data_IF_925904317241
#
_entry.id   IF_925904317241
#
_cell.length_a   1.000
_cell.length_b   1.000
_cell.length_c   1.000
_cell.angle_alpha   90.00
_cell.angle_beta   90.00
_cell.angle_gamma   90.00
#
_symmetry.space_group_name_H-M   'P 1'
#
loop_
_entity.id
_entity.type
_entity.pdbx_description
1 polymer ?
#
# COMPACT_ATOMS: atom_id res chain seq x y z
N UNK A 1 15.47 70.07 56.18
CA UNK A 1 15.18 68.64 57.17
C UNK A 1 14.89 67.47 55.76
N UNK A 2 15.40 66.74 55.31
CA UNK A 2 14.81 65.79 54.30
C UNK A 2 14.40 64.51 55.30
N UNK A 3 13.42 64.00 54.23
CA UNK A 3 12.63 62.98 54.78
C UNK A 3 12.75 61.76 53.87
N UNK A 4 13.86 60.85 54.89
CA UNK A 4 13.82 59.59 54.24
C UNK A 4 12.95 58.95 53.54
N UNK A 5 12.36 58.44 52.77
CA UNK A 5 11.17 57.06 52.22
C UNK A 5 12.51 55.89 51.96
N UNK A 6 11.98 54.99 52.80
CA UNK A 6 12.87 53.71 52.75
C UNK A 6 11.89 52.57 51.36
N UNK A 7 11.94 52.82 50.27
CA UNK A 7 11.27 51.44 49.70
C UNK A 7 11.48 50.68 50.01
N UNK A 8 10.68 49.65 50.07
CA UNK A 8 10.81 47.70 50.33
C UNK A 8 10.44 47.47 48.83
N UNK A 9 11.52 46.93 48.60
CA UNK A 9 11.46 45.67 47.15
C UNK A 9 10.99 44.43 47.88
N UNK A 10 9.67 44.07 47.58
CA UNK A 10 9.72 42.20 48.07
C UNK A 10 9.65 41.86 46.38
N UNK A 11 10.68 40.81 46.71
CA UNK A 11 10.91 39.68 45.90
C UNK A 11 10.17 38.84 45.73
N UNK A 12 9.80 38.43 44.62
CA UNK A 12 8.28 37.47 44.74
C UNK A 12 8.96 37.06 43.92
N UNK A 13 9.75 35.78 44.45
CA UNK A 13 10.00 34.28 43.75
C UNK A 13 8.61 33.66 43.05
N UNK A 14 9.00 33.90 41.21
CA UNK A 14 7.71 32.63 40.63
C UNK A 14 8.20 31.27 40.64
N UNK A 15 7.89 30.77 41.60
CA UNK A 15 8.33 29.05 40.84
C UNK A 15 7.89 28.40 39.79
N UNK A 16 8.63 28.24 38.70
CA UNK A 16 8.20 27.99 37.51
C UNK A 16 8.20 26.38 38.00
N UNK A 17 6.95 26.05 37.91
CA UNK A 17 6.75 24.19 37.94
C UNK A 17 6.88 23.92 36.72
N UNK A 18 8.57 23.27 35.73
CA UNK A 18 8.45 22.85 34.82
C UNK A 18 7.60 21.21 34.90
N UNK A 19 6.36 21.34 34.26
CA UNK A 19 5.78 19.86 34.33
C UNK A 19 6.19 19.04 32.89
N UNK A 20 7.79 18.10 32.89
CA UNK A 20 8.54 17.55 32.14
C UNK A 20 6.63 16.70 31.48
N UNK A 21 6.62 16.58 30.68
CA UNK A 21 6.16 15.90 29.44
C UNK A 21 6.32 14.60 29.61
N UNK A 22 5.87 13.29 29.96
CA UNK A 22 6.04 12.24 29.70
C UNK A 22 6.87 11.86 28.17
N UNK A 23 8.04 11.58 28.33
CA UNK A 23 8.46 11.19 26.87
C UNK A 23 7.70 9.83 26.08
N UNK A 24 7.68 9.91 25.48
CA UNK A 24 6.32 8.96 24.98
C UNK A 24 7.69 7.94 24.46
N UNK A 25 8.15 6.67 25.46
CA UNK A 25 8.40 5.42 24.84
C UNK A 25 8.40 4.77 23.26
N UNK A 26 9.56 5.53 22.83
CA UNK A 26 9.37 5.17 20.92
C UNK A 26 9.51 3.11 21.29
N UNK A 27 8.37 2.89 20.54
CA UNK A 27 8.33 1.22 20.65
C UNK A 27 9.00 0.74 20.01
N UNK A 28 9.71 -0.33 20.89
CA UNK A 28 11.02 -1.30 20.03
C UNK A 28 10.48 -1.30 18.57
N UNK A 29 11.68 -1.55 18.00
CA UNK A 29 11.45 -1.78 16.49
C UNK A 29 10.61 -3.47 16.74
N UNK A 30 9.46 -3.71 15.62
CA UNK A 30 9.17 -4.27 15.25
C UNK A 30 9.94 -5.76 14.94
N UNK A 31 10.45 -7.10 15.07
CA UNK A 31 10.88 -8.02 13.75
C UNK A 31 10.48 -7.70 12.53
N UNK A 32 11.14 -7.41 11.09
CA UNK A 32 10.67 -7.86 9.95
C UNK A 32 9.96 -9.10 9.99
N UNK A 33 8.44 -9.10 9.33
CA UNK A 33 8.10 -10.46 8.91
C UNK A 33 8.66 -11.47 8.12
N UNK A 34 8.77 -12.19 8.28
CA UNK A 34 9.49 -13.10 7.97
C UNK A 34 8.52 -14.60 7.18
N UNK A 35 7.00 -14.57 7.44
CA UNK A 35 6.10 -15.56 7.09
C UNK A 35 5.05 -14.92 5.61
N UNK A 36 4.19 -15.29 4.89
CA UNK A 36 3.59 -14.90 4.42
C UNK A 36 2.66 -14.34 5.48
N UNK A 37 2.01 -15.36 6.29
CA UNK A 37 0.68 -14.74 7.64
C UNK A 37 1.28 -13.61 7.73
N UNK A 38 2.57 -13.31 8.61
CA UNK A 38 3.19 -12.02 9.69
C UNK A 38 2.96 -10.79 8.25
N UNK A 39 3.48 -10.83 7.27
CA UNK A 39 3.47 -9.86 6.08
C UNK A 39 1.99 -9.19 6.13
N UNK A 40 1.47 -10.44 5.66
CA UNK A 40 -0.41 -10.05 5.32
C UNK A 40 -0.58 -9.38 6.93
N UNK A 41 -0.10 -10.15 7.76
CA UNK A 41 -1.09 -9.22 8.80
C UNK A 41 -0.64 -7.42 9.32
N UNK A 42 0.86 -7.47 9.07
CA UNK A 42 1.31 -6.01 8.95
C UNK A 42 0.60 -5.41 7.87
N UNK A 43 0.50 -5.94 6.81
CA UNK A 43 -0.28 -5.08 5.57
C UNK A 43 -1.03 -4.38 6.08
N UNK A 44 -2.53 -5.29 6.75
CA UNK A 44 -3.61 -5.10 6.82
C UNK A 44 -3.91 -4.07 8.40
N UNK A 45 -2.68 -4.34 9.10
CA UNK A 45 -2.53 -3.73 10.24
C UNK A 45 -2.06 -2.38 10.15
N UNK A 46 -1.21 -1.81 9.39
CA UNK A 46 -0.71 -0.71 8.69
C UNK A 46 -1.64 0.00 7.93
N UNK A 47 -2.75 -0.52 6.88
CA UNK A 47 -3.65 -0.10 6.28
C UNK A 47 -4.73 -0.14 7.48
N UNK A 48 -5.55 -0.65 8.78
CA UNK A 48 -6.30 -0.15 9.58
C UNK A 48 -5.77 1.90 10.46
N UNK A 49 -4.27 1.63 10.45
CA UNK A 49 -3.99 2.42 10.99
C UNK A 49 -4.32 4.04 9.66
N UNK A 50 -3.83 3.56 8.59
CA UNK A 50 -3.64 4.90 7.24
C UNK A 50 -5.18 5.09 6.95
N UNK A 51 -6.18 4.18 7.04
CA UNK A 51 -7.59 4.56 7.07
C UNK A 51 -8.10 5.06 8.24
N UNK A 52 -7.69 5.14 9.28
CA UNK A 52 -7.91 6.00 10.95
C UNK A 52 -7.84 7.15 11.36
N UNK A 53 -6.62 7.65 9.86
CA UNK A 53 -6.12 8.90 9.93
C UNK A 53 -5.01 8.91 11.21
N UNK A 54 -4.59 7.74 11.36
CA UNK A 54 -3.21 7.57 12.21
C UNK A 54 -1.94 6.95 11.99
N UNK A 55 -1.60 7.14 10.86
CA UNK A 55 -0.60 6.35 10.19
C UNK A 55 0.87 6.46 11.16
N UNK A 56 1.97 5.57 11.25
CA UNK A 56 2.88 5.70 12.04
C UNK A 56 4.28 6.35 11.64
N UNK A 57 4.06 6.55 10.06
CA UNK A 57 5.38 6.74 9.18
C UNK A 57 6.84 5.92 9.47
N UNK A 58 6.64 4.34 9.64
CA UNK A 58 7.91 3.65 9.98
C UNK A 58 8.84 4.22 8.68
N UNK A 59 10.35 3.86 9.18
CA UNK A 59 11.14 3.63 8.11
C UNK A 59 11.40 4.86 7.13
N UNK A 60 11.08 5.71 7.87
CA UNK A 60 11.22 7.21 6.91
C UNK A 60 12.41 7.93 6.63
N UNK A 61 12.97 7.45 8.03
CA UNK A 61 14.35 8.55 8.78
C UNK A 61 15.46 8.17 8.04
N UNK A 62 16.31 9.29 7.82
CA UNK A 62 17.94 9.59 7.42
C UNK A 62 18.78 7.89 7.75
N UNK A 63 18.51 7.58 8.95
CA UNK A 63 19.10 6.37 9.38
C UNK A 63 19.04 5.47 8.57
N UNK A 64 17.84 5.13 8.60
CA UNK A 64 17.08 4.21 7.71
C UNK A 64 17.74 4.07 6.38
N UNK A 65 17.49 5.21 5.66
CA UNK A 65 18.47 4.85 4.00
C UNK A 65 19.49 4.66 4.29
N UNK A 66 20.40 4.81 5.23
CA UNK A 66 21.84 4.84 5.45
C UNK A 66 22.19 3.45 5.41
N UNK A 67 21.47 2.53 6.10
CA UNK A 67 21.38 1.79 6.13
C UNK A 67 21.23 0.44 5.21
N UNK A 68 20.31 1.19 4.56
CA UNK A 68 19.72 0.17 2.90
C UNK A 68 20.38 0.48 2.12
N UNK A 69 21.27 1.69 1.95
CA UNK A 69 22.38 1.65 0.72
C UNK A 69 23.28 0.48 0.78
N UNK A 70 23.09 -0.64 1.59
CA UNK A 70 23.99 -1.58 1.82
C UNK A 70 23.43 -2.72 1.12
N UNK A 71 21.88 -2.93 1.00
CA UNK A 71 21.37 -3.70 0.38
C UNK A 71 19.48 -3.86 0.99
N UNK A 72 18.73 -4.23 0.74
CA UNK A 72 17.54 -4.29 1.03
C UNK A 72 16.63 -5.78 1.17
N UNK A 73 15.94 -5.75 2.22
CA UNK A 73 15.04 -6.88 2.58
C UNK A 73 13.80 -6.94 2.56
N UNK A 74 13.02 -6.31 2.02
CA UNK A 74 11.52 -6.08 1.50
C UNK A 74 10.78 -7.28 2.39
N UNK A 75 9.44 -7.15 2.56
CA UNK A 75 8.74 -8.17 3.27
C UNK A 75 7.61 -8.75 2.78
N UNK A 76 7.17 -7.69 1.46
CA UNK A 76 5.86 -8.36 0.79
C UNK A 76 6.56 -7.58 -0.86
N UNK A 77 5.89 -8.50 -1.88
CA UNK A 77 5.61 -7.85 -3.17
C UNK A 77 4.23 -7.39 -3.05
N UNK A 78 4.03 -5.99 -3.70
CA UNK A 78 2.50 -5.32 -3.86
C UNK A 78 2.35 -5.01 -5.53
N UNK A 79 2.02 -5.87 -6.30
CA UNK A 79 1.31 -5.68 -7.18
C UNK A 79 0.31 -4.77 -7.41
N UNK A 80 0.05 -3.49 -8.37
CA UNK A 80 -1.28 -2.58 -8.05
C UNK A 80 -1.06 -1.84 -9.27
N UNK A 81 -2.53 -0.72 -8.93
CA UNK A 81 -2.32 0.07 -9.92
C UNK A 81 -1.53 1.46 -9.68
N UNK A 82 -1.06 2.23 -10.90
CA UNK A 82 -0.28 3.52 -10.81
C UNK A 82 -1.16 4.32 -10.58
N UNK A 83 -2.71 3.92 -9.96
CA UNK A 83 -3.29 5.51 -9.75
C UNK A 83 -2.80 6.18 -8.32
N UNK A 84 -2.69 7.35 -8.73
CA UNK A 84 -2.09 8.24 -7.47
C UNK A 84 -2.81 8.17 -6.43
N UNK A 85 -3.96 7.38 -6.16
CA UNK A 85 -4.56 7.76 -5.06
C UNK A 85 -4.53 6.46 -4.11
N UNK A 86 -3.76 5.30 -4.92
CA UNK A 86 -3.39 3.96 -3.96
C UNK A 86 -1.58 3.99 -4.26
N UNK A 87 -0.92 4.54 -3.65
CA UNK A 87 0.51 4.45 -3.31
C UNK A 87 0.31 3.15 -2.47
N UNK A 88 1.04 2.08 -2.37
CA UNK A 88 0.85 0.80 -1.48
C UNK A 88 1.63 1.43 -0.01
N UNK A 89 3.07 2.05 -0.24
CA UNK A 89 3.53 2.54 1.26
C UNK A 89 2.61 3.09 1.82
N UNK A 90 2.39 3.81 1.66
CA UNK A 90 0.77 4.99 2.25
C UNK A 90 -0.25 4.21 2.76
N UNK A 91 -0.95 3.51 1.82
CA UNK A 91 -2.15 2.80 1.98
C UNK A 91 -1.63 1.72 3.17
N UNK A 92 -0.76 1.13 3.09
CA UNK A 92 -0.25 -0.48 4.19
C UNK A 92 0.66 0.52 5.32
N UNK A 93 1.07 1.94 5.23
CA UNK A 93 1.67 2.38 6.31
C UNK A 93 3.28 1.84 6.54
N UNK A 94 3.82 2.01 5.41
CA UNK A 94 4.82 1.12 5.45
C UNK A 94 5.76 2.32 5.27
N UNK A 95 7.36 2.00 5.35
CA UNK A 95 8.07 2.78 5.00
C UNK A 95 9.19 2.21 3.89
N UNK A 96 10.37 3.05 4.15
CA UNK A 96 11.49 2.64 2.80
C UNK A 96 12.45 1.36 3.02
N UNK A 97 12.51 0.22 2.19
CA UNK A 97 12.62 -0.87 1.89
C UNK A 97 12.01 -2.19 2.61
N UNK A 98 10.64 -1.78 2.51
CA UNK A 98 9.72 -2.60 3.64
C UNK A 98 9.01 -3.69 2.64
N UNK A 99 8.66 -2.65 1.21
CA UNK A 99 7.86 -3.09 0.09
C UNK A 99 8.75 -3.34 -1.39
N UNK A 100 8.60 -4.05 -2.02
CA UNK A 100 8.61 -4.08 -3.46
C UNK A 100 7.50 -3.69 -4.09
N UNK A 101 7.44 -2.43 -4.68
CA UNK A 101 6.05 -2.19 -4.96
C UNK A 101 6.08 -2.42 -7.04
N UNK A 102 5.66 -2.69 -7.46
CA UNK A 102 4.96 -3.24 -8.92
C UNK A 102 3.71 -2.35 -9.32
N UNK A 103 3.97 -1.44 -10.25
CA UNK A 103 2.81 -0.57 -10.88
C UNK A 103 2.07 -0.60 -11.94
N UNK A 104 1.39 -1.29 -12.67
CA UNK A 104 0.93 -0.66 -14.22
C UNK A 104 -0.35 -0.28 -13.95
N UNK A 105 -0.99 0.76 -15.13
CA UNK A 105 -2.18 0.79 -14.80
C UNK A 105 -3.08 -0.50 -14.76
N UNK A 106 -4.09 -0.40 -13.92
CA UNK A 106 -5.44 -1.64 -13.45
C UNK A 106 -4.51 -3.04 -13.04
N UNK A 107 -3.27 -3.00 -12.48
CA UNK A 107 -2.27 -3.86 -12.21
C UNK A 107 -2.21 -5.77 -13.33
N UNK A 108 -2.27 -4.73 -14.66
CA UNK A 108 -1.95 -6.08 -16.06
C UNK A 108 -0.79 -6.18 -15.52
N UNK A 109 0.09 -7.78 -16.08
CA UNK A 109 0.91 -8.50 -15.99
C UNK A 109 1.34 -8.45 -17.59
N UNK A 110 3.23 -8.08 -17.47
CA UNK A 110 3.49 -8.49 -18.91
C UNK A 110 4.55 -9.29 -18.17
N UNK A 111 5.88 -9.29 -19.60
CA UNK A 111 6.98 -10.10 -18.69
C UNK A 111 7.78 -9.32 -18.03
N UNK A 112 8.03 -8.47 -18.02
CA UNK A 112 8.78 -7.61 -17.35
C UNK A 112 8.24 -7.78 -15.59
N UNK A 113 6.69 -7.16 -15.70
CA UNK A 113 5.61 -7.54 -14.80
C UNK A 113 6.44 -8.71 -13.45
N UNK A 114 6.36 -9.99 -14.43
CA UNK A 114 6.25 -11.25 -14.07
C UNK A 114 7.66 -11.81 -13.38
N UNK A 115 8.79 -11.24 -14.58
CA UNK A 115 10.16 -10.98 -14.26
C UNK A 115 10.68 -10.25 -12.80
N UNK A 116 9.93 -9.11 -12.54
CA UNK A 116 10.10 -8.44 -11.26
C UNK A 116 9.43 -9.03 -10.35
N UNK A 117 8.43 -10.23 -10.19
CA UNK A 117 7.62 -10.37 -9.13
C UNK A 117 8.96 -11.33 -8.86
N UNK A 118 9.03 -12.21 -9.86
CA UNK A 118 10.53 -13.07 -9.65
C UNK A 118 11.24 -12.86 -9.07
N UNK A 119 12.08 -12.11 -9.48
CA UNK A 119 13.18 -11.33 -8.77
C UNK A 119 13.06 -11.18 -7.12
N UNK A 120 12.11 -10.60 -6.97
CA UNK A 120 11.40 -10.28 -5.46
C UNK A 120 11.42 -11.80 -4.92
N UNK A 121 10.30 -12.54 -5.10
CA UNK A 121 9.91 -14.08 -4.45
C UNK A 121 11.58 -15.08 -4.58
N UNK A 122 12.42 -15.01 -6.07
CA UNK A 122 13.23 -15.93 -5.74
C UNK A 122 14.79 -15.18 -5.10
N UNK A 123 15.20 -14.08 -5.54
CA UNK A 123 16.47 -13.43 -5.52
C UNK A 123 15.97 -12.82 -3.75
N UNK A 124 14.93 -12.61 -3.50
CA UNK A 124 14.91 -11.69 -2.25
C UNK A 124 14.12 -12.41 -1.10
N UNK A 125 14.01 -13.65 -1.38
CA UNK A 125 13.30 -14.79 -0.67
C UNK A 125 11.78 -13.97 -0.09
N UNK A 126 11.21 -12.96 -1.12
CA UNK A 126 9.76 -12.51 0.00
C UNK A 126 9.19 -13.66 -0.41
N UNK A 127 7.75 -13.19 1.21
CA UNK A 127 7.30 -15.28 1.40
C UNK A 127 6.05 -14.30 0.77
N UNK A 128 5.52 -13.03 0.51
CA UNK A 128 4.13 -12.51 0.05
C UNK A 128 4.05 -12.12 -1.29
N UNK A 129 3.38 -12.43 -2.00
CA UNK A 129 3.00 -10.81 -3.28
C UNK A 129 1.25 -11.01 -3.16
N UNK A 130 1.19 -9.71 -2.78
CA UNK A 130 -0.47 -8.92 -3.00
C UNK A 130 -0.63 -8.64 -3.75
N UNK A 131 -1.93 -8.71 -4.92
CA UNK A 131 -2.23 -8.39 -5.71
C UNK A 131 -3.49 -7.29 -5.19
N UNK A 132 -3.24 -5.87 -5.43
CA UNK A 132 -4.15 -4.83 -4.77
C UNK A 132 -4.45 -4.14 -5.90
N UNK A 133 -6.20 -4.47 -6.24
CA UNK A 133 -7.14 -4.19 -7.10
C UNK A 133 -8.11 -2.91 -6.11
N UNK A 134 -8.19 -2.03 -6.65
CA UNK A 134 -9.20 -0.59 -6.27
C UNK A 134 -10.06 -0.05 -6.72
N UNK A 135 -10.97 0.30 -5.94
CA UNK A 135 -12.43 1.26 -6.69
C UNK A 135 -12.08 2.05 -7.47
N UNK A 136 -12.97 2.53 -8.51
CA UNK A 136 -12.96 3.27 -9.38
C UNK A 136 -12.08 3.33 -10.11
N UNK A 137 -11.62 2.25 -10.83
CA UNK A 137 -10.06 2.32 -11.20
C UNK A 137 -10.39 2.89 -13.29
N UNK A 138 -9.21 3.58 -13.14
CA UNK A 138 -9.69 3.99 -14.78
C UNK A 138 -9.53 3.52 -15.96
N UNK A 139 -8.39 2.00 -15.70
CA UNK A 139 -8.09 0.96 -16.72
C UNK A 139 -9.44 0.06 -16.92
N UNK A 140 -10.31 -0.07 -16.33
CA UNK A 140 -11.13 -0.90 -15.67
C UNK A 140 -12.64 0.11 -16.17
N UNK A 141 -12.81 1.39 -15.98
CA UNK A 141 -13.66 1.93 -16.56
C UNK A 141 -13.86 2.06 -18.54
N UNK A 142 -12.13 2.38 -18.51
CA UNK A 142 -11.94 2.46 -19.83
C UNK A 142 -12.22 0.84 -20.73
N UNK A 143 -12.00 -0.42 -20.65
CA UNK A 143 -12.52 -1.59 -21.02
C UNK A 143 -13.92 -1.29 -20.79
N UNK A 144 -14.67 -1.28 -19.23
CA UNK A 144 -16.20 -1.37 -20.01
C UNK A 144 -16.11 -0.62 -20.91
N UNK A 145 -16.43 0.55 -20.94
CA UNK A 145 -16.64 1.76 -21.87
C UNK A 145 -15.84 1.67 -23.61
N UNK A 146 -15.02 0.49 -23.51
CA UNK A 146 -14.75 -0.07 -25.11
C UNK A 146 -15.87 -1.01 -25.02
N UNK A 147 -16.07 -2.08 -23.80
CA UNK A 147 -17.06 -3.27 -24.41
C UNK A 147 -18.79 -2.75 -24.60
N UNK A 148 -19.22 -1.30 -23.81
CA UNK A 148 -20.40 -0.67 -24.34
C UNK A 148 -20.34 -0.27 -25.62
N UNK A 149 -19.32 0.45 -26.16
CA UNK A 149 -19.52 1.63 -27.29
C UNK A 149 -18.78 1.19 -28.52
N UNK A 150 -17.56 -0.18 -28.90
CA UNK A 150 -17.69 -0.48 -29.27
C UNK A 150 -15.89 0.31 -30.30
N UNK A 151 -16.01 1.67 -29.60
CA UNK A 151 -14.94 2.53 -29.52
C UNK A 151 -13.46 1.79 -29.68
N UNK A 152 -12.64 2.28 -30.80
CA UNK A 152 -11.28 1.89 -30.90
C UNK A 152 -10.84 2.18 -29.61
N UNK A 153 -10.09 1.54 -29.01
CA UNK A 153 -8.94 1.62 -28.18
C UNK A 153 -7.37 2.48 -28.76
N UNK A 154 -6.70 3.79 -28.30
CA UNK A 154 -5.69 4.08 -29.07
C UNK A 154 -4.42 3.64 -28.33
N UNK A 155 -3.44 3.29 -29.55
CA UNK A 155 -1.90 3.17 -29.31
C UNK A 155 -1.88 2.02 -27.60
N UNK A 156 -1.58 2.06 -26.74
CA UNK A 156 -0.75 1.19 -25.95
C UNK A 156 -1.83 1.10 -24.97
N UNK A 157 -2.87 1.68 -25.04
CA UNK A 157 -3.92 1.72 -23.87
C UNK A 157 -4.75 0.31 -24.42
N UNK A 158 -4.75 -0.30 -25.99
CA UNK A 158 -5.17 -1.72 -26.30
C UNK A 158 -4.63 -3.02 -25.21
N UNK A 159 -3.55 -2.72 -24.93
CA UNK A 159 -2.57 -3.80 -24.01
C UNK A 159 -3.37 -4.07 -22.69
N UNK A 160 -3.92 -2.76 -22.16
CA UNK A 160 -4.63 -2.58 -21.05
C UNK A 160 -6.04 -3.28 -20.72
N UNK A 161 -6.52 -2.60 -21.76
CA UNK A 161 -8.41 -3.19 -22.07
C UNK A 161 -8.09 -4.88 -22.28
N UNK A 162 -7.47 -5.23 -23.36
CA UNK A 162 -7.14 -7.06 -23.71
C UNK A 162 -7.06 -7.36 -22.59
N UNK A 163 -5.92 -7.05 -21.66
CA UNK A 163 -5.96 -7.59 -20.08
C UNK A 163 -6.91 -7.78 -19.37
N UNK A 164 -7.91 -7.10 -19.61
CA UNK A 164 -8.85 -6.48 -18.75
C UNK A 164 -10.36 -6.78 -18.83
N UNK A 165 -10.74 -7.19 -20.13
CA UNK A 165 -11.44 -7.66 -21.07
C UNK A 165 -12.11 -8.87 -20.49
N UNK A 166 -11.55 -10.03 -20.41
CA UNK A 166 -11.99 -11.08 -20.00
C UNK A 166 -12.48 -11.51 -18.14
N UNK A 167 -12.17 -10.50 -17.67
CA UNK A 167 -12.53 -10.28 -16.38
C UNK A 167 -13.94 -9.75 -16.36
N UNK A 168 -13.97 -8.61 -17.32
CA UNK A 168 -15.24 -7.79 -17.74
C UNK A 168 -16.30 -8.40 -18.23
N UNK A 169 -15.65 -9.19 -19.35
CA UNK A 169 -16.87 -9.78 -19.80
C UNK A 169 -17.64 -11.10 -18.95
N UNK A 170 -16.66 -11.72 -17.85
CA UNK A 170 -17.30 -12.77 -16.97
C UNK A 170 -17.84 -11.97 -15.99
N UNK A 171 -17.93 -10.92 -15.86
CA UNK A 171 -19.02 -10.21 -14.74
C UNK A 171 -19.93 -9.21 -15.53
N UNK A 172 -20.18 -9.81 -16.84
CA UNK A 172 -21.27 -8.83 -17.52
C UNK A 172 -22.50 -8.54 -17.22
N UNK A 173 -22.98 -10.51 -17.04
CA UNK A 173 -24.47 -10.47 -16.51
C UNK A 173 -24.77 -10.77 -14.96
N UNK A 174 -23.58 -10.49 -13.83
CA UNK A 174 -23.78 -10.31 -12.84
C UNK A 174 -24.48 -9.29 -12.52
N UNK A 175 -26.01 -8.93 -11.40
CA UNK A 175 -26.29 -7.91 -10.88
C UNK A 175 -25.76 -7.00 -9.86
N UNK A 176 -25.65 -5.82 -10.36
CA UNK A 176 -25.13 -4.30 -9.35
C UNK A 176 -24.43 -3.95 -10.20
N UNK A 177 -22.99 -2.97 -9.76
CA UNK A 177 -22.02 -2.61 -10.25
C UNK A 177 -20.95 -3.45 -10.90
N UNK A 178 -20.99 -3.59 -12.17
CA UNK A 178 -20.36 -4.11 -13.02
C UNK A 178 -19.16 -3.62 -13.08
N UNK A 179 -18.72 -2.15 -12.92
CA UNK A 179 -17.32 -1.93 -12.70
C UNK A 179 -16.19 -2.24 -11.16
N UNK A 180 -16.96 -2.65 -10.96
CA UNK A 180 -17.14 -3.41 -8.86
C UNK A 180 -16.50 -4.66 -8.63
N UNK A 181 -17.48 -5.55 -9.69
CA UNK A 181 -17.58 -6.85 -10.07
C UNK A 181 -16.12 -7.13 -10.99
N UNK A 182 -15.96 -5.97 -11.90
CA UNK A 182 -14.97 -6.55 -12.98
C UNK A 182 -13.28 -5.97 -12.18
N UNK A 183 -13.36 -5.22 -11.39
CA UNK A 183 -12.03 -4.81 -10.37
C UNK A 183 -11.97 -5.98 -9.47
N UNK A 184 -12.62 -6.60 -8.73
CA UNK A 184 -13.12 -7.61 -7.97
C UNK A 184 -12.03 -9.25 -8.85
N UNK A 185 -12.72 -9.24 -9.89
CA UNK A 185 -12.25 -10.43 -10.46
C UNK A 185 -11.34 -10.61 -11.35
N UNK A 186 -10.58 -8.88 -11.55
CA UNK A 186 -9.37 -8.90 -12.32
C UNK A 186 -8.57 -9.10 -11.46
N UNK A 187 -8.50 -8.76 -10.19
CA UNK A 187 -7.55 -8.48 -8.96
C UNK A 187 -7.99 -10.54 -8.70
N UNK A 188 -8.38 -11.30 -8.83
CA UNK A 188 -8.49 -12.28 -8.47
C UNK A 188 -7.58 -13.48 -9.64
N UNK A 189 -7.94 -12.85 -10.97
CA UNK A 189 -7.31 -13.40 -11.93
C UNK A 189 -6.33 -12.83 -12.28
N UNK A 190 -5.28 -11.78 -11.60
CA UNK A 190 -4.21 -11.68 -11.83
C UNK A 190 -3.37 -12.50 -10.47
N UNK A 191 -4.48 -12.33 -9.59
CA UNK A 191 -3.82 -13.44 -8.54
C UNK A 191 -3.45 -15.12 -8.67
N UNK A 192 -4.37 -15.48 -9.49
CA UNK A 192 -4.31 -16.88 -9.90
C UNK A 192 -3.59 -16.95 -11.30
N UNK A 193 -2.98 -16.30 -12.21
CA UNK A 193 -2.02 -16.16 -12.65
C UNK A 193 -0.92 -16.43 -12.50
N UNK A 194 -0.48 -15.23 -11.11
CA UNK A 194 0.46 -16.03 -10.85
C UNK A 194 1.09 -16.94 -9.82
N UNK A 195 -0.19 -17.19 -9.09
CA UNK A 195 -0.16 -18.93 -8.35
C UNK A 195 -0.05 -20.28 -9.52
N UNK A 196 -0.51 -19.59 -10.93
CA UNK A 196 -0.57 -20.82 -11.83
C UNK A 196 1.32 -21.45 -12.63
N UNK A 197 1.71 -19.80 -11.77
CA UNK A 197 3.09 -20.28 -12.13
C UNK A 197 4.04 -20.81 -11.57
N UNK A 198 4.86 -22.03 -11.57
CA UNK A 198 5.71 -22.43 -11.09
C UNK A 198 6.76 -21.60 -10.25
N UNK A 199 6.89 -20.79 -10.90
CA UNK A 199 8.42 -19.95 -10.29
C UNK A 199 8.03 -19.14 -9.32
N UNK A 200 7.24 -19.10 -9.20
CA UNK A 200 6.28 -18.10 -7.56
C UNK A 200 5.76 -19.23 -6.55
N UNK A 201 5.50 -20.32 -6.79
CA UNK A 201 5.32 -21.42 -5.51
C UNK A 201 6.06 -21.22 -4.37
N UNK A 202 7.85 -20.61 -4.12
CA UNK A 202 7.74 -20.60 -2.49
C UNK A 202 6.76 -19.19 -1.92
N UNK A 203 6.06 -18.31 -2.60
CA UNK A 203 5.37 -17.18 -2.08
C UNK A 203 4.07 -17.68 -2.00
N UNK A 204 3.19 -16.94 -0.48
CA UNK A 204 1.71 -16.99 -1.04
C UNK A 204 1.53 -15.76 -1.69
N UNK A 205 0.50 -15.72 -2.28
CA UNK A 205 -0.29 -14.89 -3.42
C UNK A 205 -1.40 -14.28 -3.00
N UNK A 206 -1.90 -13.42 -2.68
CA UNK A 206 -3.00 -13.07 -2.20
C UNK A 206 -3.79 -11.37 -3.25
N UNK A 207 -5.26 -11.96 -3.19
CA UNK A 207 -5.36 -11.20 -3.64
C UNK A 207 -6.15 -9.76 -2.58
N UNK A 208 -5.96 -8.49 -2.79
CA UNK A 208 -7.46 -7.22 -2.01
C UNK A 208 -7.08 -6.69 -3.10
N UNK A 209 -8.68 -5.90 -1.94
CA UNK A 209 -9.47 -4.45 -2.99
C UNK A 209 -9.14 -3.22 -2.10
N UNK A 210 -8.98 -1.95 -2.46
CA UNK A 210 -8.90 -0.98 -2.03
C UNK A 210 -10.06 0.01 -1.89
N UNK A 211 -10.49 0.15 -1.07
CA UNK A 211 -12.58 1.18 -1.09
C UNK A 211 -11.24 2.82 -1.08
N UNK A 212 -11.57 3.52 -1.56
CA UNK A 212 -11.21 5.15 -1.75
C UNK A 212 -12.18 5.68 -0.82
N UNK A 213 -13.46 5.42 -0.65
CA UNK A 213 -14.01 6.33 0.45
C UNK A 213 -13.81 5.67 1.77
N UNK A 214 -13.58 4.95 2.08
CA UNK A 214 -13.06 4.69 3.79
C UNK A 214 -11.72 4.02 3.62
N UNK A 215 -10.62 4.00 2.73
CA UNK A 215 -9.57 4.03 2.72
C UNK A 215 -9.34 2.18 3.54
N UNK A 216 -10.22 1.52 3.57
CA UNK A 216 -9.79 0.11 3.92
C UNK A 216 -9.47 -1.08 2.84
N UNK A 217 -8.54 -1.83 3.18
CA UNK A 217 -8.09 -2.79 1.91
C UNK A 217 -9.05 -4.22 3.13
N UNK A 218 -9.88 -5.00 1.59
CA UNK A 218 -10.12 -6.23 2.03
C UNK A 218 -9.73 -7.12 1.12
N UNK A 219 -9.57 -8.37 1.64
CA UNK A 219 -8.97 -9.37 1.22
C UNK A 219 -10.25 -10.14 0.28
N UNK A 220 -9.73 -10.22 -1.15
CA UNK A 220 -10.39 -11.53 -1.86
C UNK A 220 -10.29 -12.95 -1.76
N UNK A 221 -11.53 -13.80 -1.74
CA UNK A 221 -11.67 -15.28 -1.52
C UNK A 221 -10.73 -15.66 -3.04
#
# INVERSE_FOLDING_TARGET
MPSNRRAFLAATTASVLTTAAPASAAAAPRPRPTTARTALDELLAGNRRYAAGRPRHPHEGRARRHVLAAGQHPFAVVVGCIDSRVPPELVFDQGIGDLLCIRTAGQVLDEAVLGSIQYGVAELGIPLVLVLGHERCGAVAATLEHLRTGAPVPGHLALLVDEIMPAALRTRAVPGDWAEHTIRAHAAWVRDAIRADPAFTPAHVAAARFDLDTSLVALLP
#
